data_IF_093181278873
#
_entry.id   IF_093181278873
#
_cell.length_a   1.000
_cell.length_b   1.000
_cell.length_c   1.000
_cell.angle_alpha   90.00
_cell.angle_beta   90.00
_cell.angle_gamma   90.00
#
_symmetry.space_group_name_H-M   'P 1'
#
loop_
_entity.id
_entity.type
_entity.pdbx_description
1 polymer ?
#
# COMPACT_ATOMS: atom_id res chain seq x y z
N UNK A 1 5.86 -31.03 -15.79
CA UNK A 1 5.51 -30.23 -16.63
C UNK A 1 5.94 -29.07 -16.11
N UNK A 2 6.82 -28.04 -16.71
CA UNK A 2 7.37 -26.52 -16.02
C UNK A 2 5.81 -25.63 -15.95
N UNK A 3 5.51 -25.38 -14.98
CA UNK A 3 3.75 -24.58 -15.10
C UNK A 3 4.42 -23.44 -15.65
N UNK A 4 3.53 -23.07 -17.23
CA UNK A 4 3.74 -21.66 -17.77
C UNK A 4 3.79 -20.43 -16.85
N UNK A 5 4.78 -19.34 -17.16
CA UNK A 5 4.52 -18.45 -16.86
C UNK A 5 4.62 -17.18 -18.30
N UNK A 6 4.34 -16.40 -17.65
CA UNK A 6 4.59 -14.84 -19.29
C UNK A 6 5.87 -14.65 -18.98
N UNK A 7 6.79 -14.07 -19.79
CA UNK A 7 7.64 -13.55 -20.10
C UNK A 7 7.59 -11.68 -19.40
N UNK A 8 8.55 -11.67 -18.67
CA UNK A 8 8.60 -10.15 -18.39
C UNK A 8 7.60 -10.23 -17.17
N UNK A 9 6.57 -10.83 -16.86
CA UNK A 9 5.59 -10.47 -16.13
C UNK A 9 6.22 -9.59 -14.87
N UNK A 10 5.89 -8.32 -14.38
CA UNK A 10 5.57 -7.62 -13.46
C UNK A 10 4.61 -8.05 -12.27
N UNK A 11 4.73 -8.52 -10.93
CA UNK A 11 3.37 -8.48 -10.35
C UNK A 11 2.55 -7.31 -10.15
N UNK A 12 3.52 -6.16 -9.76
CA UNK A 12 3.09 -4.74 -9.29
C UNK A 12 2.44 -4.47 -10.51
N UNK A 13 3.03 -4.24 -12.21
CA UNK A 13 2.18 -3.69 -12.86
C UNK A 13 0.92 -4.36 -13.36
N UNK A 14 0.56 -5.77 -12.32
CA UNK A 14 -0.42 -6.65 -13.32
C UNK A 14 -1.71 -6.05 -12.03
N UNK A 15 -1.14 -5.74 -10.61
CA UNK A 15 -2.25 -5.24 -9.08
C UNK A 15 -2.27 -3.40 -9.08
N UNK A 16 -1.18 -3.25 -10.09
CA UNK A 16 -1.41 -1.77 -10.43
C UNK A 16 -1.49 -1.03 -11.78
N UNK A 17 -1.77 0.16 -11.67
CA UNK A 17 -1.95 0.93 -13.00
C UNK A 17 -0.64 2.42 -12.33
N UNK A 18 -0.65 3.24 -13.98
CA UNK A 18 0.43 4.45 -13.39
C UNK A 18 -1.04 5.50 -13.22
N UNK A 19 -2.03 5.33 -12.75
CA UNK A 19 -3.15 6.40 -12.10
C UNK A 19 -3.17 6.12 -10.86
N UNK A 20 -3.07 4.93 -10.69
CA UNK A 20 -3.25 4.50 -9.18
C UNK A 20 -1.96 4.95 -8.42
N UNK A 21 -0.93 4.32 -8.55
CA UNK A 21 0.59 5.12 -8.11
C UNK A 21 0.68 6.53 -7.97
N UNK A 22 0.42 7.15 -9.18
CA UNK A 22 0.40 8.53 -8.88
C UNK A 22 -0.68 9.23 -7.99
N UNK A 23 -1.66 8.55 -7.78
CA UNK A 23 -2.24 8.60 -6.70
C UNK A 23 -2.40 8.43 -5.57
N UNK A 24 -1.22 7.30 -4.88
CA UNK A 24 -0.88 7.10 -4.00
C UNK A 24 0.73 8.17 -3.67
N UNK A 25 0.98 8.62 -4.89
CA UNK A 25 2.13 9.46 -4.35
C UNK A 25 1.63 10.52 -4.12
N UNK A 26 0.52 10.86 -4.41
CA UNK A 26 -0.86 12.60 -4.60
C UNK A 26 -0.54 12.71 -2.70
N UNK A 27 -1.35 11.34 -2.56
CA UNK A 27 -0.92 11.24 -1.15
C UNK A 27 -0.12 10.70 0.30
N UNK A 28 1.03 11.29 -0.27
CA UNK A 28 1.99 10.96 0.31
C UNK A 28 3.41 9.55 0.36
N UNK A 29 2.19 8.59 -0.40
CA UNK A 29 3.87 7.51 -0.68
C UNK A 29 4.76 7.46 -1.14
N UNK A 30 6.38 7.51 -0.98
CA UNK A 30 7.32 7.51 -1.35
C UNK A 30 7.32 7.24 -2.82
N UNK A 31 8.02 7.13 -3.72
CA UNK A 31 7.73 7.24 -5.04
C UNK A 31 8.97 6.30 -5.26
N UNK A 32 9.23 5.81 -4.24
CA UNK A 32 10.46 4.51 -4.66
C UNK A 32 9.51 2.92 -4.79
N UNK A 33 10.48 1.72 -5.52
CA UNK A 33 9.95 0.94 -6.03
C UNK A 33 9.31 -0.44 -5.03
N UNK A 34 9.74 -0.31 -3.84
CA UNK A 34 9.45 -0.84 -2.48
C UNK A 34 8.20 -0.52 -2.34
N UNK A 35 8.19 1.20 -2.24
CA UNK A 35 6.84 1.56 -2.10
C UNK A 35 5.46 0.86 -2.28
N UNK A 36 6.16 1.06 -3.77
CA UNK A 36 4.56 0.72 -4.48
C UNK A 36 4.64 -0.34 -4.21
N UNK A 37 5.29 -1.65 -4.09
CA UNK A 37 5.15 -3.00 -4.25
C UNK A 37 4.73 -3.08 -3.00
N UNK A 38 4.54 -2.43 -1.57
CA UNK A 38 4.06 -2.89 -0.44
C UNK A 38 2.85 -2.17 -0.07
N UNK A 39 2.70 -1.03 -1.03
CA UNK A 39 1.42 -0.80 -1.25
C UNK A 39 0.32 -1.43 -2.31
N UNK A 40 1.18 -1.88 -3.57
CA UNK A 40 -0.05 -2.69 -4.08
C UNK A 40 -0.30 -4.83 -3.28
N UNK A 41 0.13 -4.97 -2.29
CA UNK A 41 0.60 -6.16 -1.70
C UNK A 41 -0.82 -5.04 -0.78
N UNK A 42 -0.53 -4.09 0.08
CA UNK A 42 -1.90 -3.49 1.09
C UNK A 42 -2.90 -3.44 0.37
N UNK A 43 -3.15 -2.66 -0.97
CA UNK A 43 -4.52 -2.54 -1.76
C UNK A 43 -4.96 -4.26 -2.49
N UNK A 44 -4.21 -4.78 -2.71
CA UNK A 44 -4.84 -5.96 -3.22
C UNK A 44 -5.30 -6.93 -1.98
N UNK A 45 -4.61 -6.72 -0.81
CA UNK A 45 -4.98 -8.07 0.56
C UNK A 45 -6.45 -7.88 0.68
N UNK A 46 -7.36 -9.24 0.98
CA UNK A 46 -8.21 -9.50 1.26
C UNK A 46 -8.32 -8.94 2.56
N UNK A 47 -7.01 -9.69 3.40
CA UNK A 47 -7.20 -9.75 4.78
C UNK A 47 -6.63 -8.10 5.67
N UNK A 48 -6.61 -8.28 6.79
CA UNK A 48 -5.84 -7.22 7.80
C UNK A 48 -4.19 -7.58 7.59
N UNK A 49 -3.70 -5.99 6.85
CA UNK A 49 -2.41 -6.22 6.79
C UNK A 49 -1.80 -5.59 8.11
N UNK A 50 -0.33 -6.21 8.28
CA UNK A 50 0.39 -5.79 9.38
C UNK A 50 1.53 -4.85 8.74
N UNK A 51 1.58 -3.57 9.25
CA UNK A 51 2.51 -2.55 8.80
C UNK A 51 3.96 -2.54 10.04
N UNK A 52 5.34 -3.26 9.21
CA UNK A 52 5.92 -2.19 10.20
C UNK A 52 6.77 -1.32 9.37
N UNK A 53 6.78 0.19 10.12
CA UNK A 53 7.08 0.95 9.47
C UNK A 53 7.34 1.89 10.79
N UNK A 54 9.02 1.80 10.90
CA UNK A 54 9.69 2.64 11.51
C UNK A 54 9.56 4.23 11.54
N UNK A 55 9.49 4.85 9.99
CA UNK A 55 9.12 6.34 9.81
C UNK A 55 8.15 6.74 9.81
N UNK A 56 6.89 5.66 9.78
CA UNK A 56 5.58 6.31 9.86
C UNK A 56 5.08 6.81 9.49
N UNK A 57 5.16 7.13 7.60
CA UNK A 57 5.54 6.99 6.55
C UNK A 57 4.23 6.46 5.82
N UNK A 58 3.86 5.17 6.07
CA UNK A 58 2.89 4.70 6.18
C UNK A 58 1.11 4.79 6.65
N UNK A 59 1.80 5.31 7.88
CA UNK A 59 0.27 5.86 8.59
C UNK A 59 0.27 7.44 8.03
N UNK A 60 1.10 8.28 7.22
CA UNK A 60 0.95 9.07 6.86
C UNK A 60 -0.01 9.16 5.92
N UNK A 61 0.37 8.09 4.51
CA UNK A 61 -0.31 7.87 3.60
C UNK A 61 -1.53 7.25 3.49
N UNK A 62 -1.55 6.14 4.67
CA UNK A 62 -3.14 5.56 5.00
C UNK A 62 -4.29 7.11 5.82
N UNK A 63 -3.50 7.72 6.49
CA UNK A 63 -4.52 9.15 6.65
C UNK A 63 -4.71 10.17 5.37
N UNK A 64 -4.21 10.23 4.69
CA UNK A 64 -4.67 11.01 3.43
C UNK A 64 -5.05 10.15 2.78
N UNK A 65 -4.67 9.05 2.00
CA UNK A 65 -5.99 8.21 1.35
C UNK A 65 -7.46 7.73 1.74
N UNK A 66 -7.96 7.59 3.51
CA UNK A 66 -9.14 7.77 3.46
C UNK A 66 -9.58 8.99 4.21
N UNK A 67 -8.67 9.68 4.49
CA UNK A 67 -9.16 11.38 4.90
C UNK A 67 -10.21 11.03 6.27
N UNK A 68 -10.75 11.65 6.81
CA UNK A 68 -11.68 12.13 7.56
C UNK A 68 -12.43 11.03 8.42
N UNK A 69 -12.83 10.21 7.68
CA UNK A 69 -13.46 8.92 7.83
C UNK A 69 -12.95 7.58 8.09
N UNK A 70 -11.04 8.09 8.27
CA UNK A 70 -10.04 7.05 9.39
C UNK A 70 -10.30 7.62 10.31
N UNK A 71 -11.05 6.09 11.52
CA UNK A 71 -10.44 6.51 12.97
C UNK A 71 -9.80 5.33 13.39
N UNK A 72 -8.58 6.00 13.74
CA UNK A 72 -7.29 6.01 14.55
C UNK A 72 -7.80 5.50 15.96
N UNK A 73 -7.07 3.81 15.82
CA UNK A 73 -7.55 3.73 17.52
C UNK A 73 -6.00 3.46 18.06
N UNK A 74 -5.67 3.52 19.45
CA UNK A 74 -4.08 3.02 19.59
C UNK A 74 -4.15 2.13 20.91
N UNK A 75 -4.03 0.95 21.23
CA UNK A 75 -4.00 0.02 22.33
C UNK A 75 -3.08 0.75 23.06
N UNK A 76 -4.29 0.71 24.49
CA UNK A 76 -3.76 1.46 25.54
C UNK A 76 -4.50 3.14 25.73
N UNK A 77 -4.98 3.43 25.03
CA UNK A 77 -5.71 5.18 25.45
C UNK A 77 -7.29 4.48 25.48
N UNK A 78 -7.59 4.92 27.01
CA UNK A 78 -8.94 4.87 27.33
C UNK A 78 -9.58 6.08 26.65
N UNK A 79 -10.62 5.93 26.29
CA UNK A 79 -11.60 6.70 25.29
C UNK A 79 -12.21 8.16 26.24
#
# INVERSE_FOLDING_TARGET
TPIPLTDGLDPVLTLTDQATVAGWQNQGLPADRLSVENAAILMASQRWPLIVDPQQQASKWIRNLYGPNLRVLQYGQKG
#
